data_IF_667107673675
#
_entry.id   IF_667107673675
#
_cell.length_a   1.000
_cell.length_b   1.000
_cell.length_c   1.000
_cell.angle_alpha   90.00
_cell.angle_beta   90.00
_cell.angle_gamma   90.00
#
_symmetry.space_group_name_H-M   'P 1'
#
loop_
_entity.id
_entity.type
_entity.pdbx_description
1 polymer ?
#
# COMPACT_ATOMS: atom_id res chain seq x y z
N UNK A 1 -58.40 46.00 -0.03
CA UNK A 1 -57.93 45.03 0.67
C UNK A 1 -57.25 43.97 -0.04
N UNK A 2 -57.75 43.66 -1.75
CA UNK A 2 -57.35 42.69 -2.36
C UNK A 2 -55.68 43.04 -3.50
N UNK A 3 -55.69 44.45 -3.00
CA UNK A 3 -54.47 44.97 -4.06
C UNK A 3 -53.19 44.87 -3.27
N UNK A 4 -53.65 44.47 -1.28
CA UNK A 4 -52.20 44.29 -0.56
C UNK A 4 -51.69 42.33 -0.25
N UNK A 5 -52.91 42.22 -0.61
CA UNK A 5 -52.44 40.55 -0.66
C UNK A 5 -52.00 40.20 -1.80
N UNK A 6 -52.28 40.25 -3.55
CA UNK A 6 -51.24 40.18 -4.47
C UNK A 6 -49.76 40.99 -4.41
N UNK A 7 -49.74 42.36 -3.84
CA UNK A 7 -48.07 42.49 -3.46
C UNK A 7 -47.35 41.48 -2.52
N UNK A 8 -48.22 40.98 -1.64
CA UNK A 8 -47.15 39.94 -0.83
C UNK A 8 -47.12 38.53 -1.56
N UNK A 9 -48.33 38.20 -2.23
CA UNK A 9 -47.72 37.03 -3.14
C UNK A 9 -46.93 37.16 -4.01
N UNK A 10 -46.41 38.36 -4.47
CA UNK A 10 -45.40 38.38 -5.99
C UNK A 10 -44.25 38.48 -5.11
N UNK A 11 -44.41 39.32 -3.71
CA UNK A 11 -42.99 39.38 -2.72
C UNK A 11 -42.39 37.89 -2.30
N UNK A 12 -43.56 36.85 -2.00
CA UNK A 12 -43.22 35.25 -1.54
C UNK A 12 -43.40 34.67 -2.89
N UNK A 13 -43.62 35.07 -3.59
CA UNK A 13 -43.39 33.85 -5.03
C UNK A 13 -41.34 34.28 -5.67
N UNK A 14 -41.37 35.51 -5.64
CA UNK A 14 -39.90 36.11 -5.89
C UNK A 14 -38.50 35.50 -5.21
N UNK A 15 -39.28 35.13 -3.84
CA UNK A 15 -38.29 34.73 -2.83
C UNK A 15 -37.74 33.01 -3.00
N UNK A 16 -38.71 32.15 -3.94
CA UNK A 16 -38.70 31.10 -3.84
C UNK A 16 -37.59 30.69 -5.45
N UNK A 17 -37.53 31.86 -6.57
CA UNK A 17 -36.74 31.47 -7.13
C UNK A 17 -35.53 32.05 -7.35
N UNK A 18 -34.52 32.04 -6.49
CA UNK A 18 -32.95 31.88 -6.85
C UNK A 18 -32.68 30.64 -6.59
N UNK A 19 -33.11 29.25 -7.40
CA UNK A 19 -32.37 28.22 -7.54
C UNK A 19 -31.21 29.25 -8.18
N UNK A 20 -29.91 28.96 -7.39
CA UNK A 20 -28.91 28.72 -7.80
C UNK A 20 -28.45 28.12 -8.86
N UNK A 21 -28.34 28.34 -10.12
CA UNK A 21 -27.78 27.61 -11.09
C UNK A 21 -26.46 27.27 -10.30
N UNK A 22 -26.20 25.92 -10.60
CA UNK A 22 -24.81 25.33 -10.24
C UNK A 22 -23.74 26.01 -11.08
N UNK A 23 -22.71 26.74 -10.69
CA UNK A 23 -21.55 27.46 -11.74
C UNK A 23 -21.76 26.45 -12.38
N UNK A 24 -21.06 26.93 -13.90
CA UNK A 24 -20.90 25.77 -14.97
C UNK A 24 -19.52 25.34 -14.60
N UNK A 25 -19.25 24.36 -14.23
CA UNK A 25 -17.55 23.91 -14.04
C UNK A 25 -16.91 23.79 -15.31
N UNK A 26 -16.39 24.26 -16.66
CA UNK A 26 -15.40 23.96 -17.60
C UNK A 26 -14.30 23.30 -16.94
N UNK A 27 -13.94 22.12 -17.43
CA UNK A 27 -12.92 21.41 -17.47
C UNK A 27 -12.30 21.38 -19.06
N UNK A 28 -10.81 21.88 -19.50
CA UNK A 28 -10.37 22.00 -20.61
C UNK A 28 -9.41 20.67 -20.80
N UNK A 29 -9.57 19.84 -21.02
CA UNK A 29 -8.33 18.68 -21.20
C UNK A 29 -7.66 19.25 -22.57
N UNK A 30 -6.15 19.16 -22.71
CA UNK A 30 -5.28 19.72 -23.64
C UNK A 30 -4.20 18.17 -23.56
N UNK A 31 -4.08 17.20 -24.67
CA UNK A 31 -3.89 16.14 -24.78
C UNK A 31 -2.17 16.79 -25.42
N UNK A 32 -0.99 16.59 -24.52
CA UNK A 32 0.60 16.85 -24.72
C UNK A 32 1.02 15.54 -25.08
N UNK A 33 1.78 15.54 -26.37
CA UNK A 33 2.30 14.17 -26.40
C UNK A 33 3.98 14.02 -25.54
N UNK A 34 4.13 15.84 -25.02
CA UNK A 34 5.32 15.98 -24.73
C UNK A 34 4.91 15.61 -23.26
N UNK A 35 3.93 15.33 -22.79
CA UNK A 35 4.06 15.19 -21.00
C UNK A 35 4.53 14.23 -20.45
N UNK A 36 4.87 13.90 -19.20
CA UNK A 36 5.39 12.67 -18.44
C UNK A 36 4.07 11.80 -18.85
N UNK A 37 4.69 10.06 -19.35
CA UNK A 37 3.88 9.10 -19.10
C UNK A 37 3.74 9.40 -17.37
N UNK A 38 2.30 8.65 -17.18
CA UNK A 38 1.66 8.29 -15.48
C UNK A 38 2.17 7.16 -15.47
N UNK A 39 3.00 6.19 -14.70
CA UNK A 39 2.80 4.91 -14.36
C UNK A 39 1.83 4.54 -13.88
N UNK A 40 1.70 3.32 -14.49
CA UNK A 40 0.40 2.51 -13.65
C UNK A 40 0.19 2.21 -12.64
N UNK A 41 1.70 1.92 -11.80
CA UNK A 41 2.05 1.25 -10.70
C UNK A 41 1.88 2.49 -9.59
N UNK A 42 1.57 3.76 -10.04
CA UNK A 42 1.02 4.80 -8.99
C UNK A 42 -0.52 4.75 -8.91
N UNK A 43 -0.72 3.48 -8.91
CA UNK A 43 -2.37 3.05 -8.22
C UNK A 43 -2.54 1.78 -7.98
N UNK A 44 -0.83 1.12 -7.47
CA UNK A 44 -0.88 0.34 -7.10
C UNK A 44 -1.52 0.44 -5.61
N UNK A 45 -1.81 -0.94 -4.82
CA UNK A 45 -2.04 -1.66 -3.33
C UNK A 45 -1.32 -2.10 -2.38
N UNK A 46 -1.64 -2.02 -1.55
CA UNK A 46 -0.84 -2.67 0.03
C UNK A 46 -2.00 -3.89 0.34
N UNK A 47 -1.46 -4.71 0.70
CA UNK A 47 -2.23 -5.84 1.82
C UNK A 47 -0.81 -6.06 2.79
N UNK A 48 -1.31 -6.33 4.38
CA UNK A 48 -0.52 -6.64 5.24
C UNK A 48 -1.72 -7.50 5.91
N UNK A 49 -0.72 -8.95 6.92
CA UNK A 49 -1.52 -9.43 7.89
C UNK A 49 -1.83 -8.52 8.73
N UNK A 50 -2.73 -8.06 8.89
CA UNK A 50 -3.24 -6.99 9.93
C UNK A 50 -4.88 -7.11 9.75
N UNK A 51 -5.14 -6.83 10.80
CA UNK A 51 -6.81 -7.24 11.31
C UNK A 51 -7.54 -7.97 10.42
N UNK A 52 -8.46 -7.62 9.32
CA UNK A 52 -9.21 -8.58 8.79
C UNK A 52 -8.54 -7.89 6.67
N UNK A 53 -7.56 -7.40 6.84
CA UNK A 53 -7.11 -6.97 4.85
C UNK A 53 -7.36 -8.68 4.71
N UNK A 54 -5.91 -9.58 5.39
CA UNK A 54 -6.17 -11.02 4.27
C UNK A 54 -7.28 -11.74 4.81
N UNK A 55 -6.95 -11.95 6.13
CA UNK A 55 -8.25 -13.34 6.48
C UNK A 55 -9.60 -12.86 6.91
N UNK A 56 -10.82 -12.74 5.69
CA UNK A 56 -12.34 -12.44 5.72
C UNK A 56 -12.00 -10.90 4.35
N UNK A 57 -11.22 -10.67 4.12
CA UNK A 57 -11.17 -9.39 3.35
C UNK A 57 -10.47 -10.24 2.29
N UNK A 58 -9.02 -10.50 1.65
CA UNK A 58 -8.83 -11.14 0.87
C UNK A 58 -9.16 -12.94 0.22
N UNK A 59 -8.86 -13.43 1.47
CA UNK A 59 -8.62 -14.48 1.97
C UNK A 59 -10.23 -15.26 2.72
N UNK A 60 -10.86 -16.44 2.63
CA UNK A 60 -11.65 -17.06 3.58
C UNK A 60 -11.23 -18.19 3.78
N UNK A 61 -10.53 -19.15 3.06
CA UNK A 61 -10.50 -20.55 3.13
C UNK A 61 -11.03 -21.07 2.08
N UNK A 62 -10.70 -22.20 2.18
CA UNK A 62 -11.77 -23.09 0.42
C UNK A 62 -12.67 -24.01 1.20
N UNK A 63 -12.64 -23.88 2.76
CA UNK A 63 -13.89 -24.61 3.45
C UNK A 63 -14.63 -23.25 3.70
N UNK A 64 -14.70 -22.20 3.49
CA UNK A 64 -15.83 -20.74 4.12
C UNK A 64 -17.08 -20.96 3.53
N UNK A 65 -18.08 -20.80 3.99
CA UNK A 65 -19.53 -20.77 3.47
C UNK A 65 -19.38 -19.37 2.53
N UNK A 66 -18.47 -17.88 2.80
CA UNK A 66 -18.15 -17.01 2.00
C UNK A 66 -17.98 -17.67 0.78
N UNK A 67 -18.92 -17.29 -0.35
CA UNK A 67 -18.44 -17.51 -2.16
C UNK A 67 -17.14 -17.43 -2.08
N UNK A 68 -16.11 -18.18 -2.27
CA UNK A 68 -14.76 -18.37 -2.92
C UNK A 68 -14.91 -19.13 -4.22
N UNK A 69 -13.48 -18.77 -4.73
CA UNK A 69 -13.02 -19.13 -5.73
C UNK A 69 -10.97 -19.86 -5.30
N UNK A 70 -10.89 -21.24 -5.01
CA UNK A 70 -9.82 -22.00 -4.44
C UNK A 70 -9.21 -21.13 -3.00
N UNK A 71 -10.27 -20.61 -2.10
CA UNK A 71 -10.74 -19.83 -0.60
C UNK A 71 -10.10 -18.27 -0.75
N UNK A 72 -9.98 -17.69 -2.13
CA UNK A 72 -10.33 -16.24 -2.40
C UNK A 72 -11.56 -15.70 -2.38
N UNK A 73 -11.99 -14.60 -1.59
CA UNK A 73 -13.49 -13.95 -1.66
C UNK A 73 -13.64 -13.82 -3.17
N UNK A 74 -15.17 -14.23 -3.57
CA UNK A 74 -15.43 -14.13 -5.40
C UNK A 74 -15.78 -12.42 -5.69
N UNK A 75 -16.29 -11.95 -4.60
CA UNK A 75 -16.72 -10.41 -4.42
C UNK A 75 -15.45 -9.70 -4.68
N UNK A 76 -14.44 -10.19 -3.72
CA UNK A 76 -13.43 -9.09 -4.01
C UNK A 76 -12.39 -9.57 -5.33
N UNK A 77 -12.40 -10.59 -5.69
CA UNK A 77 -11.79 -11.09 -6.81
C UNK A 77 -12.34 -9.88 -8.30
N UNK A 78 -13.88 -10.10 -8.01
CA UNK A 78 -14.74 -8.83 -8.72
C UNK A 78 -14.22 -7.53 -8.87
N UNK A 79 -14.08 -7.64 -7.72
CA UNK A 79 -13.74 -5.76 -7.41
C UNK A 79 -12.39 -5.52 -8.03
N UNK A 80 -11.64 -6.30 -7.52
CA UNK A 80 -10.02 -6.20 -7.65
C UNK A 80 -9.96 -6.26 -9.49
N UNK A 81 -10.40 -7.16 -10.26
CA UNK A 81 -10.78 -7.25 -11.87
C UNK A 81 -11.30 -5.77 -12.04
N UNK A 82 -12.29 -5.14 -11.56
CA UNK A 82 -13.04 -3.91 -11.67
C UNK A 82 -11.66 -2.73 -11.81
N UNK A 83 -10.83 -2.96 -10.28
CA UNK A 83 -10.31 -1.43 -10.06
C UNK A 83 -8.78 -1.83 -11.17
N UNK A 84 -8.80 -3.20 -12.10
CA UNK A 84 -7.15 -3.01 -12.72
C UNK A 84 -6.11 -2.55 -11.89
N UNK A 85 -6.20 -3.25 -10.80
CA UNK A 85 -5.54 -3.23 -9.42
C UNK A 85 -3.83 -3.28 -10.12
N UNK A 86 -2.69 -2.54 -10.48
CA UNK A 86 -1.16 -2.97 -11.31
C UNK A 86 -0.23 -3.90 -10.44
N UNK A 87 -0.45 -3.53 -9.15
CA UNK A 87 0.86 -4.11 -8.48
C UNK A 87 0.09 -4.41 -7.04
N UNK A 88 0.43 -5.51 -6.28
CA UNK A 88 0.04 -5.72 -4.65
C UNK A 88 1.42 -5.98 -4.01
N UNK A 89 1.41 -4.79 -2.85
CA UNK A 89 2.87 -4.86 -2.12
C UNK A 89 2.18 -6.04 -0.55
N UNK A 90 2.91 -7.30 -0.34
CA UNK A 90 2.71 -7.98 0.30
C UNK A 90 3.98 -8.52 0.87
N UNK A 91 4.35 -8.84 2.47
CA UNK A 91 2.92 -9.51 2.87
C UNK A 91 2.69 -8.39 4.09
N UNK A 92 3.32 -6.95 4.17
CA UNK A 92 3.25 -5.94 5.39
C UNK A 92 4.17 -5.38 4.89
N UNK A 93 4.32 -4.32 5.64
CA UNK A 93 4.92 -3.33 6.74
C UNK A 93 5.31 -4.04 7.52
N UNK A 94 4.92 -3.28 8.76
CA UNK A 94 5.57 -4.20 10.29
C UNK A 94 5.55 -5.78 10.45
N UNK A 95 4.54 -6.35 9.72
CA UNK A 95 4.29 -7.95 9.62
C UNK A 95 5.21 -8.31 8.99
N UNK A 96 6.13 -7.54 8.28
CA UNK A 96 6.99 -8.46 6.90
C UNK A 96 8.30 -8.88 7.49
N UNK A 97 8.95 -7.67 8.74
CA UNK A 97 9.97 -7.88 9.34
C UNK A 97 9.76 -8.81 10.48
N UNK A 98 8.78 -9.62 10.73
CA UNK A 98 8.38 -10.98 11.72
C UNK A 98 8.01 -12.11 11.19
N UNK A 99 7.78 -12.02 9.56
CA UNK A 99 7.44 -13.05 8.78
C UNK A 99 8.79 -14.03 8.53
N UNK A 100 8.27 -15.75 8.48
CA UNK A 100 9.38 -16.27 7.94
C UNK A 100 8.48 -17.24 7.17
N UNK A 101 8.99 -16.61 5.52
CA UNK A 101 8.38 -17.09 4.27
C UNK A 101 8.21 -19.08 4.30
N UNK A 102 8.67 -19.55 4.86
CA UNK A 102 8.86 -20.92 5.18
C UNK A 102 7.33 -21.15 6.30
N UNK A 103 6.79 -20.66 7.37
CA UNK A 103 5.91 -20.88 7.85
C UNK A 103 4.65 -20.90 7.01
N UNK A 104 4.49 -19.99 5.48
CA UNK A 104 3.70 -19.85 4.66
C UNK A 104 3.56 -20.67 3.53
N UNK A 105 3.86 -21.49 3.71
CA UNK A 105 4.26 -22.93 2.17
C UNK A 105 4.22 -23.93 2.93
N UNK A 106 3.98 -25.49 1.61
CA UNK A 106 3.77 -26.96 2.03
C UNK A 106 2.02 -26.87 2.70
N UNK A 107 1.72 -27.91 3.16
CA UNK A 107 0.20 -28.20 3.40
C UNK A 107 -0.17 -27.01 4.20
N UNK A 108 -1.46 -26.41 4.14
CA UNK A 108 -1.94 -25.60 4.74
C UNK A 108 -2.35 -26.34 6.56
N UNK A 109 -2.67 -27.16 6.78
CA UNK A 109 -3.28 -27.79 8.04
C UNK A 109 -1.66 -28.39 8.49
N UNK A 110 -0.63 -28.10 8.01
CA UNK A 110 0.86 -28.13 8.52
C UNK A 110 1.66 -27.29 9.04
N UNK A 111 1.05 -26.10 8.18
CA UNK A 111 1.79 -24.63 8.96
C UNK A 111 1.61 -24.43 10.47
N UNK A 112 3.00 -23.85 10.47
CA UNK A 112 2.89 -23.42 12.30
C UNK A 112 2.06 -21.96 12.47
N UNK A 113 1.36 -21.61 13.37
CA UNK A 113 0.67 -20.35 13.67
C UNK A 113 2.25 -19.51 14.41
N UNK A 114 1.71 -17.95 14.38
CA UNK A 114 2.24 -17.00 14.98
C UNK A 114 1.57 -15.85 15.45
N UNK A 115 2.00 -15.58 16.62
CA UNK A 115 1.47 -14.39 17.40
C UNK A 115 2.05 -13.34 16.02
N UNK A 116 0.95 -12.54 15.85
CA UNK A 116 1.14 -11.34 15.23
C UNK A 116 1.42 -9.76 16.28
N UNK A 117 2.35 -10.17 16.57
CA UNK A 117 2.97 -8.66 17.54
C UNK A 117 2.50 -7.41 17.39
N UNK A 118 2.60 -7.16 16.36
CA UNK A 118 2.29 -5.96 15.50
C UNK A 118 1.60 -5.23 15.53
N UNK A 119 -0.01 -6.32 15.56
CA UNK A 119 -1.22 -5.82 14.92
C UNK A 119 -2.02 -6.71 16.21
N UNK A 120 -2.34 -5.91 16.99
CA UNK A 120 -3.53 -6.50 17.66
C UNK A 120 -3.33 -8.07 18.77
N UNK A 121 -2.35 -8.42 18.64
CA UNK A 121 -1.51 -10.06 18.98
C UNK A 121 -2.33 -11.41 18.91
N UNK A 122 -3.20 -10.88 17.82
CA UNK A 122 -3.80 -12.21 16.80
C UNK A 122 -2.55 -13.44 16.47
N UNK A 123 -3.29 -14.13 16.45
CA UNK A 123 -2.66 -15.50 15.95
C UNK A 123 -2.78 -15.84 14.65
N UNK A 124 -2.13 -15.22 13.64
CA UNK A 124 -1.83 -15.89 12.24
C UNK A 124 -1.72 -17.41 11.74
N UNK A 125 -2.33 -17.97 11.49
CA UNK A 125 -2.38 -19.36 10.89
C UNK A 125 -1.46 -20.15 9.73
N UNK A 126 -1.18 -18.75 8.67
CA UNK A 126 -0.47 -19.20 7.65
C UNK A 126 -1.03 -19.86 6.43
N UNK A 127 -2.45 -19.91 6.76
CA UNK A 127 -2.88 -20.02 5.48
C UNK A 127 -2.90 -19.18 4.13
N UNK A 128 -2.55 -18.41 3.95
CA UNK A 128 -2.50 -17.51 2.76
C UNK A 128 -0.80 -17.18 3.30
N UNK A 129 0.15 -17.49 2.26
CA UNK A 129 1.38 -17.55 2.24
C UNK A 129 1.45 -17.36 0.34
N UNK A 130 2.94 -17.90 0.20
CA UNK A 130 3.73 -17.22 -0.84
C UNK A 130 2.86 -18.08 -2.05
N UNK A 131 2.38 -19.24 -1.94
CA UNK A 131 1.53 -19.96 -2.81
C UNK A 131 0.17 -19.07 -3.62
N UNK A 132 -0.31 -18.88 -1.84
CA UNK A 132 -1.61 -17.57 -2.18
C UNK A 132 -1.36 -16.50 -2.75
N UNK A 133 -0.67 -16.03 -2.13
CA UNK A 133 -0.49 -14.22 -2.86
C UNK A 133 0.11 -14.61 -4.49
N UNK A 134 0.92 -15.23 -4.54
CA UNK A 134 1.17 -15.24 -6.25
C UNK A 134 0.11 -15.61 -7.10
N UNK A 135 -0.78 -16.70 -6.66
CA UNK A 135 -1.92 -17.22 -7.46
C UNK A 135 -2.71 -15.86 -7.73
N UNK A 136 -2.71 -15.30 -6.22
CA UNK A 136 -3.87 -14.53 -6.71
C UNK A 136 -3.48 -13.58 -7.13
N UNK A 137 -1.95 -12.75 -7.55
CA UNK A 137 -1.49 -11.64 -8.51
C UNK A 137 -1.41 -12.82 -10.15
N UNK A 138 -1.02 -13.91 -10.21
CA UNK A 138 -1.67 -14.38 -11.56
C UNK A 138 -2.75 -14.11 -11.92
N UNK A 139 -3.37 -14.90 -11.68
CA UNK A 139 -5.41 -14.61 -11.56
C UNK A 139 -6.04 -13.62 -11.79
N UNK A 140 -5.16 -12.62 -11.63
CA UNK A 140 -5.90 -11.23 -11.63
C UNK A 140 -5.19 -10.31 -12.82
N UNK A 141 -3.60 -11.15 -12.84
CA UNK A 141 -2.84 -10.15 -13.85
C UNK A 141 -1.98 -9.06 -13.07
N UNK A 142 -1.88 -9.10 -11.99
CA UNK A 142 -1.20 -7.82 -10.50
C UNK A 142 0.66 -8.43 -10.50
N UNK A 143 1.34 -7.58 -10.94
CA UNK A 143 2.48 -7.45 -10.43
C UNK A 143 2.80 -7.89 -9.07
N UNK A 144 3.43 -8.78 -8.51
CA UNK A 144 3.80 -8.57 -7.45
C UNK A 144 4.85 -7.65 -6.80
N UNK A 145 4.56 -7.36 -5.60
CA UNK A 145 5.61 -6.65 -4.60
C UNK A 145 5.86 -7.16 -3.66
N UNK A 146 6.86 -7.76 -3.19
CA UNK A 146 7.31 -8.60 -2.05
C UNK A 146 8.00 -7.40 -1.21
N UNK A 147 7.45 -7.73 0.28
CA UNK A 147 7.96 -6.88 1.68
C UNK A 147 9.06 -8.44 1.70
N UNK A 148 10.57 -8.08 2.13
CA UNK A 148 11.53 -8.92 2.45
C UNK A 148 11.76 -8.80 4.31
N UNK A 149 11.87 -9.58 5.04
CA UNK A 149 11.73 -9.74 6.10
C UNK A 149 14.02 -9.06 6.41
N UNK A 150 13.98 -8.40 6.99
CA UNK A 150 15.36 -7.71 7.32
C UNK A 150 15.76 -7.16 8.82
N UNK A 151 13.88 -6.88 9.52
CA UNK A 151 14.18 -6.58 10.69
C UNK A 151 14.43 -8.30 11.91
N UNK A 152 13.58 -9.26 11.55
CA UNK A 152 14.08 -10.36 12.31
C UNK A 152 14.91 -11.76 11.68
N UNK A 153 14.48 -11.52 10.31
CA UNK A 153 15.05 -12.54 9.00
C UNK A 153 16.37 -12.73 8.61
N UNK A 154 17.38 -13.20 8.00
CA UNK A 154 18.87 -13.47 7.85
C UNK A 154 18.60 -13.27 5.98
N UNK A 155 19.63 -12.84 5.45
CA UNK A 155 19.80 -12.64 4.31
C UNK A 155 20.09 -13.98 3.69
N UNK A 156 20.39 -14.94 4.04
CA UNK A 156 19.70 -16.43 3.67
C UNK A 156 18.63 -16.63 3.29
N UNK A 157 17.80 -16.53 4.52
CA UNK A 157 16.56 -16.63 4.40
C UNK A 157 15.47 -15.89 3.02
N UNK A 158 16.28 -14.21 2.47
CA UNK A 158 15.33 -13.63 2.00
C UNK A 158 16.06 -13.94 0.19
N UNK A 159 17.06 -14.46 0.57
CA UNK A 159 17.89 -15.35 -0.82
C UNK A 159 17.04 -16.43 -1.19
N UNK A 160 16.71 -17.37 -0.44
CA UNK A 160 16.11 -18.36 -0.69
C UNK A 160 14.40 -18.12 -0.99
N UNK A 161 14.06 -17.43 -0.09
CA UNK A 161 12.47 -17.00 -0.81
C UNK A 161 12.32 -16.74 -2.43
N UNK A 162 13.19 -15.70 -2.84
CA UNK A 162 13.53 -15.54 -4.19
C UNK A 162 13.93 -16.50 -5.09
N UNK A 163 14.74 -17.67 -4.45
CA UNK A 163 14.99 -18.91 -5.24
C UNK A 163 14.07 -19.64 -5.24
N UNK A 164 13.09 -19.90 -4.12
CA UNK A 164 11.88 -20.23 -3.96
C UNK A 164 11.04 -20.02 -5.16
N UNK A 165 10.68 -18.31 -5.24
CA UNK A 165 9.73 -17.96 -6.19
C UNK A 165 9.90 -18.20 -7.46
N UNK A 166 11.56 -17.71 -8.09
CA UNK A 166 11.79 -17.41 -9.47
C UNK A 166 12.59 -18.48 -10.14
N UNK A 167 13.57 -19.40 -9.35
CA UNK A 167 14.52 -20.09 -9.55
C UNK A 167 13.72 -21.47 -10.55
N UNK A 168 14.00 -22.25 -11.73
CA UNK A 168 13.95 -22.87 -12.77
C UNK A 168 13.83 -24.42 -12.01
N UNK A 169 15.19 -24.54 -11.17
CA UNK A 169 15.57 -25.64 -10.84
C UNK A 169 16.74 -24.90 -9.61
N UNK A 170 17.24 -25.84 -8.44
CA UNK A 170 17.83 -25.89 -7.54
C UNK A 170 17.44 -26.10 -6.48
N UNK A 171 17.56 -26.25 -5.42
CA UNK A 171 17.01 -26.78 -4.36
C UNK A 171 15.69 -26.54 -3.81
N UNK A 172 15.89 -24.69 -3.88
CA UNK A 172 14.46 -24.15 -3.86
C UNK A 172 13.53 -24.37 -4.63
N UNK A 173 13.56 -24.68 -5.32
CA UNK A 173 12.73 -24.63 -6.93
C UNK A 173 12.10 -26.08 -6.56
N UNK A 174 12.83 -27.09 -6.07
CA UNK A 174 12.43 -28.75 -5.51
C UNK A 174 11.34 -28.49 -4.77
N UNK A 175 12.17 -27.52 -3.66
CA UNK A 175 11.05 -27.64 -2.69
C UNK A 175 9.39 -27.25 -3.30
N UNK A 176 9.38 -26.14 -3.96
CA UNK A 176 8.31 -25.56 -4.17
C UNK A 176 7.58 -26.56 -5.09
N UNK A 177 8.18 -27.24 -6.41
CA UNK A 177 7.56 -28.37 -6.81
C UNK A 177 6.71 -29.26 -6.34
N UNK A 178 7.71 -30.13 -4.70
CA UNK A 178 7.05 -30.87 -4.25
C UNK A 178 6.05 -30.00 -3.42
N UNK A 179 5.89 -28.63 -3.14
CA UNK A 179 4.52 -28.17 -2.39
C UNK A 179 3.57 -27.70 -3.86
N UNK A 180 3.92 -28.53 -4.87
CA UNK A 180 2.79 -27.98 -5.66
C UNK A 180 2.87 -27.43 -6.98
N UNK A 181 3.49 -26.82 -6.85
CA UNK A 181 4.01 -25.50 -7.99
C UNK A 181 5.46 -25.86 -8.84
N UNK A 182 4.98 -26.26 -10.07
CA UNK A 182 5.96 -27.03 -11.03
C UNK A 182 6.61 -25.56 -11.63
N UNK A 183 6.40 -24.65 -12.09
CA UNK A 183 6.63 -23.40 -12.40
C UNK A 183 6.73 -22.48 -11.45
N UNK A 184 8.60 -21.71 -12.60
CA UNK A 184 8.47 -20.36 -11.43
C UNK A 184 7.12 -19.28 -11.36
N UNK A 185 7.24 -18.26 -10.59
CA UNK A 185 6.68 -17.10 -10.89
C UNK A 185 7.63 -16.19 -11.05
N UNK A 186 6.79 -14.96 -11.74
CA UNK A 186 7.34 -14.01 -11.91
C UNK A 186 7.45 -13.06 -10.26
N UNK A 187 8.70 -12.28 -10.29
CA UNK A 187 8.95 -11.24 -8.95
C UNK A 187 9.88 -10.15 -9.84
N UNK A 188 8.86 -9.23 -9.71
CA UNK A 188 9.19 -7.95 -10.43
C UNK A 188 10.22 -7.52 -9.11
N UNK A 189 9.32 -6.92 -8.69
CA UNK A 189 9.25 -5.94 -7.07
C UNK A 189 9.69 -6.51 -5.70
N UNK A 190 11.10 -5.96 -5.16
CA UNK A 190 11.67 -6.52 -4.33
C UNK A 190 11.74 -5.77 -2.91
N UNK A 191 11.29 -5.52 -2.14
CA UNK A 191 11.62 -4.26 -1.00
C UNK A 191 12.56 -5.28 -0.01
N UNK A 192 13.15 -4.63 0.07
CA UNK A 192 14.64 -4.93 1.61
C UNK A 192 14.37 -4.70 2.41
N UNK A 193 13.41 -5.02 3.63
CA UNK A 193 13.04 -4.39 4.55
C UNK A 193 12.02 -3.40 4.25
N UNK A 194 11.53 -3.27 5.71
CA UNK A 194 9.93 -2.23 5.98
C UNK A 194 10.02 -1.68 6.96
N UNK A 195 10.49 -0.43 7.31
CA UNK A 195 10.36 0.86 7.91
C UNK A 195 11.46 0.66 9.12
N UNK A 196 12.81 -0.02 8.22
CA UNK A 196 13.63 -0.13 9.17
C UNK A 196 14.18 0.91 10.34
N UNK A 197 13.88 2.38 10.35
CA UNK A 197 14.20 3.20 11.66
C UNK A 197 13.30 2.99 12.41
N UNK A 198 12.00 2.26 11.88
CA UNK A 198 11.01 1.85 13.67
C UNK A 198 11.22 0.36 13.60
N UNK A 199 9.76 -0.24 13.27
CA UNK A 199 9.47 -1.47 13.51
C UNK A 199 10.82 -2.83 12.67
N UNK A 200 10.79 -2.32 11.59
CA UNK A 200 12.16 -3.32 10.81
C UNK A 200 13.27 -3.30 11.55
N UNK A 201 13.51 -2.84 12.53
CA UNK A 201 14.48 -2.92 13.14
C UNK A 201 15.33 -2.09 13.90
N UNK A 202 14.58 -1.05 14.36
CA UNK A 202 15.32 0.11 14.70
C UNK A 202 16.70 1.17 14.34
N UNK A 203 16.97 0.65 13.42
CA UNK A 203 18.40 1.13 12.77
C UNK A 203 18.73 2.19 12.16
N UNK A 204 20.05 2.79 12.82
CA UNK A 204 20.44 3.88 12.31
C UNK A 204 20.13 3.94 10.57
N UNK A 205 20.44 5.24 10.13
CA UNK A 205 20.35 4.83 8.40
C UNK A 205 21.43 4.52 7.69
N UNK A 206 22.98 4.47 8.18
CA UNK A 206 24.22 4.04 7.83
C UNK A 206 24.14 2.42 8.35
N UNK A 207 23.46 1.71 9.47
CA UNK A 207 23.39 0.59 9.45
C UNK A 207 22.44 0.04 8.39
N UNK A 208 21.27 0.39 8.32
CA UNK A 208 20.25 -0.17 7.20
C UNK A 208 21.16 0.05 6.22
N UNK A 209 21.93 0.94 5.45
CA UNK A 209 22.76 0.99 4.32
C UNK A 209 23.83 -0.57 4.10
N UNK A 210 24.12 -0.44 5.10
CA UNK A 210 25.09 -1.68 5.04
C UNK A 210 24.36 -3.17 4.87
N UNK A 211 22.80 -3.02 6.17
CA UNK A 211 22.37 -4.32 5.51
C UNK A 211 22.11 -4.75 4.73
N UNK A 212 21.14 -3.51 3.72
CA UNK A 212 20.47 -3.07 2.41
C UNK A 212 21.48 -3.50 1.21
N UNK A 213 23.08 -3.31 1.42
CA UNK A 213 23.46 -3.37 0.60
C UNK A 213 24.13 -5.52 0.42
N UNK A 214 24.29 -5.72 1.74
CA UNK A 214 24.11 -7.02 2.14
C UNK A 214 23.43 -7.85 1.46
N UNK A 215 21.92 -7.69 1.84
CA UNK A 215 21.04 -8.56 1.69
C UNK A 215 20.42 -8.47 -0.37
N UNK A 216 20.80 -7.11 -1.03
CA UNK A 216 19.86 -7.24 -2.00
C UNK A 216 21.15 -7.45 -3.03
N UNK A 217 22.60 -7.69 -2.30
CA UNK A 217 23.79 -8.66 -3.10
C UNK A 217 23.56 -10.18 -2.98
N UNK A 218 23.01 -10.85 -2.43
CA UNK A 218 22.77 -12.58 -2.50
C UNK A 218 21.33 -12.27 -3.15
N UNK A 219 20.33 -11.58 -3.40
CA UNK A 219 18.86 -11.63 -4.39
C UNK A 219 19.23 -11.61 -5.36
N UNK A 220 19.46 -12.59 -6.07
CA UNK A 220 19.80 -13.11 -7.47
C UNK A 220 18.67 -13.07 -8.79
N UNK A 221 19.13 -12.99 -9.49
CA UNK A 221 17.92 -12.77 -11.12
C UNK A 221 18.25 -14.07 -11.09
N UNK A 222 17.06 -14.82 -11.40
CA UNK A 222 16.84 -16.19 -11.73
C UNK A 222 16.11 -16.12 -13.20
N UNK A 223 16.85 -17.65 -14.14
CA UNK A 223 15.58 -17.04 -15.29
C UNK A 223 15.32 -16.41 -15.94
N UNK A 224 16.32 -15.27 -15.95
CA UNK A 224 15.96 -13.97 -16.73
C UNK A 224 14.71 -13.14 -15.93
N UNK A 225 14.32 -13.67 -14.59
CA UNK A 225 13.59 -12.82 -14.25
C UNK A 225 14.54 -11.57 -13.44
N UNK A 226 14.03 -10.41 -13.92
CA UNK A 226 15.28 -9.31 -12.92
C UNK A 226 14.37 -8.70 -12.07
N UNK A 227 14.86 -8.21 -11.04
CA UNK A 227 14.46 -7.83 -10.04
C UNK A 227 14.60 -6.59 -10.02
N UNK A 228 13.48 -5.77 -9.69
CA UNK A 228 13.88 -4.23 -9.46
C UNK A 228 13.73 -4.19 -7.57
N UNK A 229 14.54 -3.83 -7.46
CA UNK A 229 15.09 -3.85 -5.92
C UNK A 229 14.98 -2.72 -5.52
N UNK A 230 14.14 -2.31 -3.83
CA UNK A 230 13.53 -1.48 -3.46
C UNK A 230 14.45 -1.30 -1.61
N UNK A 231 14.99 -0.44 -1.52
CA UNK A 231 15.66 0.10 -0.48
C UNK A 231 14.25 0.69 0.67
N UNK A 232 14.07 0.43 2.03
CA UNK A 232 13.74 0.90 2.89
C UNK A 232 13.75 2.17 3.30
N UNK A 233 12.73 3.01 3.08
CA UNK A 233 13.17 4.47 2.77
C UNK A 233 12.83 4.93 4.04
N UNK A 234 12.41 6.42 4.22
CA UNK A 234 12.20 7.26 5.04
C UNK A 234 11.10 7.08 5.37
N UNK A 235 10.18 7.48 6.33
CA UNK A 235 8.84 8.38 6.75
C UNK A 235 8.69 9.84 6.84
N UNK A 236 8.08 10.54 6.19
CA UNK A 236 7.57 11.72 6.45
C UNK A 236 8.84 12.99 5.97
N UNK A 237 9.35 13.28 6.84
CA UNK A 237 10.11 14.35 7.04
C UNK A 237 11.99 13.82 7.38
N UNK A 238 12.55 12.75 7.55
CA UNK A 238 13.22 12.00 7.76
C UNK A 238 14.09 12.28 6.24
N UNK A 239 14.56 13.41 5.96
CA UNK A 239 15.07 13.61 4.98
C UNK A 239 16.88 13.43 4.46
N UNK A 240 17.57 12.87 6.14
CA UNK A 240 18.67 12.28 6.57
C UNK A 240 18.92 10.91 6.12
N UNK A 241 17.65 10.37 6.34
CA UNK A 241 17.55 8.68 5.95
C UNK A 241 17.64 8.35 4.28
N UNK A 242 17.05 9.30 3.50
CA UNK A 242 17.32 9.38 1.98
C UNK A 242 18.63 9.86 1.59
N UNK A 243 19.32 11.01 2.26
CA UNK A 243 20.93 11.44 1.90
C UNK A 243 22.04 10.42 2.43
N UNK A 244 21.52 9.69 2.86
CA UNK A 244 22.25 8.57 3.70
C UNK A 244 22.39 7.41 2.98
N UNK A 245 21.17 6.73 2.51
CA UNK A 245 21.00 5.95 1.55
C UNK A 245 21.28 5.80 0.15
N UNK A 246 21.23 7.69 -0.23
CA UNK A 246 21.34 7.67 -1.25
C UNK A 246 23.06 7.69 -1.63
N UNK A 247 23.78 8.59 -0.78
CA UNK A 247 24.98 8.25 -0.76
C UNK A 247 26.09 6.88 -0.47
N UNK A 248 25.38 6.30 0.05
CA UNK A 248 25.93 4.73 0.57
C UNK A 248 25.54 3.50 -0.35
N UNK A 249 24.32 3.58 -1.15
CA UNK A 249 23.67 2.45 -1.57
C UNK A 249 22.96 2.12 -3.41
N UNK A 250 23.32 3.47 -3.51
CA UNK A 250 22.41 4.14 -4.85
C UNK A 250 22.38 3.23 -5.97
N UNK A 251 24.12 2.92 -5.85
CA UNK A 251 24.40 2.04 -7.19
C UNK A 251 23.84 0.55 -7.23
N UNK A 252 23.63 -0.08 -5.73
CA UNK A 252 22.78 -1.38 -5.38
C UNK A 252 21.03 -1.28 -5.51
N UNK A 253 20.53 -0.07 -5.58
CA UNK A 253 18.94 0.18 -5.60
C UNK A 253 18.47 0.25 -7.22
N UNK A 254 17.32 0.14 -7.36
CA UNK A 254 16.67 1.13 -8.26
C UNK A 254 15.52 1.53 -7.94
N UNK A 255 14.79 1.26 -6.87
CA UNK A 255 14.10 2.59 -6.23
C UNK A 255 14.78 2.58 -4.28
N UNK A 256 13.81 3.84 -3.77
CA UNK A 256 13.79 3.71 -2.42
C UNK A 256 12.53 4.08 -1.93
N UNK A 257 12.31 3.34 -1.43
CA UNK A 257 10.62 3.60 -0.04
C UNK A 257 10.55 4.75 0.38
N UNK A 258 8.94 5.71 0.33
CA UNK A 258 8.75 6.96 1.13
C UNK A 258 7.40 6.63 2.04
N UNK A 259 7.32 7.07 3.21
CA UNK A 259 5.69 6.46 3.68
C UNK A 259 5.29 7.65 4.08
N UNK A 260 4.47 7.86 3.93
CA UNK A 260 3.55 9.57 4.79
C UNK A 260 1.54 9.11 5.04
N UNK A 261 1.33 9.66 5.75
CA UNK A 261 0.39 8.93 6.60
C UNK A 261 -0.48 10.69 6.25
N UNK A 262 -1.68 11.05 6.17
CA UNK A 262 -1.96 11.99 6.57
C UNK A 262 -2.91 11.68 7.72
N UNK A 263 -2.31 12.14 8.73
CA UNK A 263 -2.57 12.24 10.13
C UNK A 263 -2.45 13.42 11.50
N UNK A 264 -3.39 13.71 12.16
CA UNK A 264 -3.26 14.41 12.83
C UNK A 264 -2.06 15.12 13.86
N UNK A 265 -1.97 13.41 13.94
CA UNK A 265 -0.04 13.45 15.11
C UNK A 265 0.18 11.82 15.21
N UNK A 266 1.33 11.31 15.98
CA UNK A 266 1.58 9.94 16.19
C UNK A 266 1.32 9.69 17.26
N UNK A 267 0.80 10.84 18.72
CA UNK A 267 0.48 10.87 19.90
C UNK A 267 -0.80 11.14 20.49
N UNK A 268 -1.67 10.23 21.06
CA UNK A 268 -3.33 10.69 21.25
C UNK A 268 -4.37 10.08 20.18
N UNK A 269 -5.08 10.76 20.46
CA UNK A 269 -6.37 10.83 19.64
C UNK A 269 -5.82 11.60 17.78
N UNK A 270 -6.34 10.42 16.83
CA UNK A 270 -6.02 10.76 15.91
C UNK A 270 -7.43 11.41 14.88
N UNK A 271 -8.36 11.50 15.65
CA UNK A 271 -9.64 12.34 15.49
C UNK A 271 -10.22 10.79 14.52
N UNK A 272 -11.86 11.12 14.97
CA UNK A 272 -12.74 10.08 13.95
C UNK A 272 -12.50 10.17 12.83
N UNK A 273 -12.81 8.75 12.25
CA UNK A 273 -13.13 8.69 11.04
C UNK A 273 -14.57 9.05 10.51
N UNK A 274 -15.66 9.32 11.15
CA UNK A 274 -17.14 9.34 10.76
C UNK A 274 -17.45 10.67 11.20
N UNK A 275 -16.56 11.41 12.66
CA UNK A 275 -17.28 12.19 13.20
C UNK A 275 -16.23 13.53 13.34
N UNK A 276 -16.61 14.20 12.58
CA UNK A 276 -15.67 15.53 12.18
C UNK A 276 -16.54 16.57 12.11
N UNK A 277 -15.98 17.83 12.42
CA UNK A 277 -16.56 19.05 11.60
C UNK A 277 -15.46 19.41 9.93
N UNK A 278 -16.56 20.92 9.92
CA UNK A 278 -15.73 21.18 8.59
C UNK A 278 -14.54 21.60 8.95
N UNK A 279 -14.16 22.13 9.28
CA UNK A 279 -12.74 22.83 9.90
C UNK A 279 -11.56 20.96 9.99
N UNK A 280 -12.03 20.25 10.82
CA UNK A 280 -11.25 18.54 10.54
C UNK A 280 -11.23 18.51 8.72
N UNK A 281 -12.60 18.59 8.14
CA UNK A 281 -12.41 18.31 6.63
C UNK A 281 -11.36 18.76 5.95
N UNK A 282 -11.32 20.31 6.22
CA UNK A 282 -10.33 21.23 5.44
C UNK A 282 -9.15 21.18 5.76
N UNK A 283 -9.19 21.15 7.19
CA UNK A 283 -7.51 20.73 7.89
C UNK A 283 -6.92 19.63 7.23
N UNK A 284 -7.74 18.12 7.10
CA UNK A 284 -7.31 17.35 6.44
C UNK A 284 -7.04 17.35 4.86
N UNK A 285 -7.52 18.05 4.18
CA UNK A 285 -6.90 18.08 2.65
C UNK A 285 -6.09 19.12 2.65
N UNK A 286 -5.78 20.05 3.33
CA UNK A 286 -4.84 20.86 3.58
C UNK A 286 -3.36 19.92 4.29
N UNK A 287 -3.40 19.63 4.90
CA UNK A 287 -2.35 18.30 5.54
C UNK A 287 -1.95 17.00 4.17
N UNK A 288 -3.15 16.50 3.66
CA UNK A 288 -2.76 15.50 2.94
C UNK A 288 -1.86 16.31 1.52
N UNK A 289 -2.18 17.14 1.15
CA UNK A 289 -1.37 18.13 0.02
C UNK A 289 0.12 18.82 0.56
N UNK A 290 0.65 18.48 1.61
CA UNK A 290 1.82 18.84 2.67
C UNK A 290 2.84 17.36 1.78
N UNK A 291 2.34 16.31 1.08
CA UNK A 291 2.96 15.00 0.56
C UNK A 291 3.66 15.57 -0.36
N UNK A 292 2.97 16.64 -1.16
CA UNK A 292 3.72 17.39 -2.14
C UNK A 292 5.40 17.43 -2.23
N UNK A 293 5.60 18.53 -1.41
CA UNK A 293 6.44 18.88 -0.47
C UNK A 293 7.15 18.13 -0.22
N UNK A 294 6.89 17.15 0.73
CA UNK A 294 7.91 16.25 1.29
C UNK A 294 8.33 15.11 0.15
N UNK A 295 7.42 14.41 -0.79
CA UNK A 295 7.96 14.15 -2.21
C UNK A 295 9.39 15.11 -2.74
N UNK A 296 8.85 16.04 -3.18
CA UNK A 296 9.54 17.05 -3.40
C UNK A 296 11.28 17.15 -2.94
N UNK A 297 11.11 17.59 -1.87
CA UNK A 297 12.20 17.33 -1.39
C UNK A 297 12.90 16.43 -0.88
N UNK A 298 12.43 14.91 -0.53
CA UNK A 298 13.23 13.66 -1.04
C UNK A 298 13.99 13.54 -2.25
N UNK A 299 13.23 14.26 -3.08
CA UNK A 299 13.95 14.39 -4.99
C UNK A 299 14.58 15.19 -4.69
N UNK A 300 14.98 16.42 -4.15
CA UNK A 300 16.01 16.85 -4.44
C UNK A 300 16.96 16.39 -3.63
N UNK A 301 17.05 15.70 -3.12
CA UNK A 301 18.40 15.44 -1.94
C UNK A 301 18.80 14.11 -3.51
N UNK A 302 17.91 13.02 -3.66
CA UNK A 302 18.02 12.00 -4.70
C UNK A 302 18.46 12.98 -5.90
N UNK A 303 18.37 13.79 -6.51
CA UNK A 303 18.91 14.67 -7.81
C UNK A 303 20.65 14.81 -7.45
N UNK A 304 20.73 15.37 -6.17
CA UNK A 304 22.21 15.86 -5.97
C UNK A 304 23.09 14.15 -6.01
N UNK A 305 22.58 13.02 -6.11
CA UNK A 305 23.98 11.64 -6.11
C UNK A 305 23.21 11.45 -7.84
N UNK A 306 21.87 11.10 -8.25
CA UNK A 306 21.24 10.73 -9.55
C UNK A 306 20.84 11.45 -9.92
N UNK A 307 21.40 12.58 -10.76
CA UNK A 307 20.88 13.49 -11.23
C UNK A 307 19.74 13.06 -12.44
N UNK A 308 20.40 11.54 -13.14
CA UNK A 308 19.83 10.78 -14.23
C UNK A 308 18.52 9.90 -13.78
N UNK A 309 18.27 10.33 -12.44
CA UNK A 309 16.79 9.87 -12.06
C UNK A 309 16.82 8.08 -12.72
N UNK A 310 17.55 7.12 -12.41
CA UNK A 310 18.00 5.84 -12.56
C UNK A 310 16.98 5.51 -11.13
N UNK A 311 17.12 5.75 -9.99
CA UNK A 311 16.32 5.06 -8.62
C UNK A 311 15.18 5.86 -8.75
N UNK A 312 14.38 4.90 -8.91
CA UNK A 312 12.82 5.42 -8.66
C UNK A 312 12.10 5.77 -7.11
N UNK A 313 11.72 6.91 -6.70
CA UNK A 313 10.93 6.69 -5.22
C UNK A 313 9.63 6.21 -5.52
N UNK A 314 9.40 5.31 -4.38
CA UNK A 314 7.98 4.81 -4.31
C UNK A 314 7.28 5.23 -3.06
N UNK A 315 6.73 5.79 -3.45
CA UNK A 315 5.42 6.34 -1.82
C UNK A 315 4.50 4.81 -1.97
N UNK A 316 5.05 4.11 -0.95
CA UNK A 316 4.58 2.52 -1.09
C UNK A 316 3.63 2.04 0.49
N UNK A 317 3.66 3.28 1.33
CA UNK A 317 2.33 3.06 2.12
C UNK A 317 1.99 4.96 2.69
N UNK A 318 0.91 5.53 1.96
CA UNK A 318 0.13 6.36 2.31
C UNK A 318 -1.13 6.62 2.08
N UNK A 319 -2.24 7.63 2.57
CA UNK A 319 -3.83 7.42 3.28
C UNK A 319 -3.95 7.87 4.50
N UNK A 320 -5.18 8.15 4.80
CA UNK A 320 -5.52 8.74 6.09
C UNK A 320 -5.43 7.78 7.02
N UNK A 321 -5.07 7.67 8.16
CA UNK A 321 -4.88 7.48 9.52
C UNK A 321 -5.69 7.76 10.99
N UNK A 322 -6.87 6.89 11.21
CA UNK A 322 -7.86 7.87 11.91
C UNK A 322 -7.83 6.91 13.46
N UNK A 323 -8.50 7.40 14.32
CA UNK A 323 -8.81 6.51 15.40
C UNK A 323 -9.56 5.11 14.95
N UNK A 324 -9.68 4.26 15.42
CA UNK A 324 -10.35 2.74 15.34
C UNK A 324 -11.33 2.79 15.63
N UNK A 325 -12.52 2.42 14.97
CA UNK A 325 -13.82 2.39 15.06
C UNK A 325 -14.02 2.11 16.50
N UNK A 326 -15.26 2.42 17.19
CA UNK A 326 -15.29 2.03 18.23
C UNK A 326 -15.94 0.33 18.30
N UNK A 327 -15.55 -0.29 19.12
CA UNK A 327 -16.22 -1.72 18.99
C UNK A 327 -15.31 -2.87 18.14
N UNK A 328 -14.40 -2.35 17.70
CA UNK A 328 -13.75 -3.16 16.64
C UNK A 328 -12.44 -3.78 17.70
N UNK A 329 -11.84 -4.74 17.07
CA UNK A 329 -10.81 -5.44 17.78
C UNK A 329 -9.11 -4.20 17.51
N UNK A 330 -8.76 -3.75 19.02
CA UNK A 330 -7.82 -2.86 19.08
C UNK A 330 -6.30 -3.08 18.15
N UNK A 331 -5.60 -2.38 17.82
CA UNK A 331 -4.62 -2.80 16.72
C UNK A 331 -4.65 -3.43 15.31
N UNK A 332 -6.11 -3.53 15.11
CA UNK A 332 -6.41 -3.98 13.75
C UNK A 332 -6.88 -3.15 12.59
N UNK A 333 -7.04 -1.57 13.72
CA UNK A 333 -6.53 -0.59 12.82
C UNK A 333 -7.78 -0.10 11.63
N UNK A 334 -8.74 -0.94 11.86
CA UNK A 334 -10.21 -0.48 11.12
C UNK A 334 -10.86 0.77 11.18
N UNK A 335 -11.42 1.48 10.47
CA UNK A 335 -11.51 2.21 9.95
C UNK A 335 -12.69 2.70 9.30
N UNK A 336 -13.73 3.43 9.26
CA UNK A 336 -14.94 3.86 8.19
C UNK A 336 -14.48 4.37 7.49
N UNK A 337 -13.82 4.51 5.85
CA UNK A 337 -14.03 5.43 4.89
C UNK A 337 -14.59 6.18 4.71
N UNK A 338 -14.85 7.60 4.56
CA UNK A 338 -16.05 8.57 4.06
C UNK A 338 -15.47 9.27 2.63
N UNK A 339 -16.32 10.54 2.25
CA UNK A 339 -15.81 11.33 1.28
C UNK A 339 -14.66 12.12 1.53
N UNK A 340 -14.00 12.44 2.68
CA UNK A 340 -13.35 13.00 2.99
C UNK A 340 -12.30 11.97 2.72
N UNK A 341 -12.08 11.11 3.07
CA UNK A 341 -10.40 9.70 2.38
C UNK A 341 -11.07 10.10 0.83
N UNK A 342 -11.81 9.85 0.31
CA UNK A 342 -12.06 9.78 -0.98
C UNK A 342 -11.31 10.80 -1.56
N UNK A 343 -11.13 12.43 -0.78
CA UNK A 343 -11.20 13.65 -1.65
C UNK A 343 -9.58 13.37 -1.42
N UNK A 344 -8.73 13.22 0.16
CA UNK A 344 -7.59 12.46 0.08
C UNK A 344 -6.72 11.93 -0.94
N UNK A 345 -7.20 10.68 -1.55
CA UNK A 345 -7.16 9.50 -2.62
C UNK A 345 -6.89 10.65 -3.50
N UNK A 346 -7.88 11.39 -4.46
CA UNK A 346 -8.15 12.27 -5.08
C UNK A 346 -6.75 13.15 -5.14
N UNK A 347 -6.70 13.88 -4.08
CA UNK A 347 -5.73 15.07 -4.33
C UNK A 347 -3.93 14.27 -3.91
N UNK A 348 -3.82 13.37 -3.65
CA UNK A 348 -2.74 12.52 -3.33
C UNK A 348 -2.37 12.12 -4.51
N UNK A 349 -3.29 11.16 -5.65
CA UNK A 349 -3.25 11.10 -6.95
C UNK A 349 -2.82 11.97 -7.76
N UNK A 350 -3.42 12.94 -7.68
CA UNK A 350 -3.56 14.22 -8.56
C UNK A 350 -1.65 14.96 -8.47
N UNK A 351 -1.11 14.85 -7.13
CA UNK A 351 0.04 15.13 -6.57
C UNK A 351 1.35 14.32 -7.49
N UNK A 352 0.86 12.79 -6.86
CA UNK A 352 1.70 11.88 -7.59
C UNK A 352 1.84 12.18 -9.08
N UNK A 353 0.98 12.48 -9.67
CA UNK A 353 0.59 12.23 -11.24
C UNK A 353 1.66 13.56 -11.43
N UNK A 354 2.00 14.49 -11.12
CA UNK A 354 2.53 15.81 -11.44
C UNK A 354 4.09 15.62 -11.12
N UNK A 355 4.82 14.44 -10.22
CA UNK A 355 6.13 13.83 -10.21
C UNK A 355 6.25 12.42 -10.34
N UNK A 356 5.94 12.07 -11.54
CA UNK A 356 6.22 10.92 -12.36
C UNK A 356 7.66 10.55 -13.12
N UNK A 357 8.22 12.33 -13.02
CA UNK A 357 9.78 11.63 -13.54
C UNK A 357 10.34 11.10 -12.40
N UNK A 358 10.51 10.76 -11.27
CA UNK A 358 10.75 10.01 -10.07
C UNK A 358 10.01 9.52 -9.41
N UNK A 359 8.51 9.54 -9.21
CA UNK A 359 7.81 8.73 -8.92
C UNK A 359 7.50 7.99 -9.11
N UNK A 360 7.81 6.32 -8.84
CA UNK A 360 7.25 4.86 -10.00
C UNK A 360 6.42 4.17 -9.59
N UNK A 361 5.90 4.49 -8.35
CA UNK A 361 5.14 3.60 -7.70
C UNK A 361 4.23 4.34 -6.41
N UNK A 362 3.03 4.09 -6.26
CA UNK A 362 2.10 4.25 -4.73
C UNK A 362 1.57 3.16 -4.16
N UNK A 363 1.41 2.99 -3.31
CA UNK A 363 0.56 1.64 -2.96
C UNK A 363 -0.57 2.42 -1.71
N UNK A 364 -1.52 2.69 -1.76
CA UNK A 364 -2.27 2.88 -0.62
C UNK A 364 -2.47 2.06 0.60
N UNK A 365 -2.45 2.37 1.83
CA UNK A 365 -2.74 1.73 2.86
C UNK A 365 -4.02 1.68 3.07
N UNK A 366 -4.91 0.76 2.83
CA UNK A 366 -4.91 -0.71 2.51
C UNK A 366 -5.87 -0.82 2.14
N UNK A 367 -5.77 -2.64 0.76
CA UNK A 367 -6.74 -2.38 -0.01
C UNK A 367 -8.32 -3.04 0.47
N UNK A 368 -7.85 -3.43 1.45
CA UNK A 368 -9.05 -4.06 2.28
C UNK A 368 -9.23 -3.85 3.70
N UNK A 369 -10.88 -3.44 4.26
CA UNK A 369 -10.68 -3.19 5.91
C UNK A 369 -9.57 -2.58 7.19
N UNK A 370 -8.66 -1.96 6.46
CA UNK A 370 -7.49 -1.30 7.02
C UNK A 370 -7.35 -0.49 6.83
N UNK A 371 -7.17 0.73 7.51
CA UNK A 371 -7.02 2.07 7.44
C UNK A 371 -7.60 2.69 6.08
N UNK A 372 -7.06 3.56 5.44
CA UNK A 372 -7.75 3.97 3.91
C UNK A 372 -7.69 2.80 3.30
N UNK A 373 -8.57 1.86 3.38
CA UNK A 373 -9.03 0.61 2.71
C UNK A 373 -10.07 1.30 0.98
N UNK A 374 -9.58 0.70 0.36
CA UNK A 374 -10.57 0.62 -1.04
C UNK A 374 -11.34 -0.31 -1.33
N UNK A 375 -12.06 -0.84 0.20
CA UNK A 375 -12.95 -1.87 -0.32
C UNK A 375 -12.81 -2.40 1.48
N UNK A 376 -14.25 -2.09 1.90
CA UNK A 376 -14.17 -2.75 2.89
C UNK A 376 -15.33 -3.94 2.98
N UNK A 377 -14.84 -5.06 3.87
CA UNK A 377 -16.02 -6.41 3.57
C UNK A 377 -16.50 -6.80 5.10
N UNK A 378 -17.68 -7.41 5.13
CA UNK A 378 -18.19 -8.12 6.17
C UNK A 378 -18.13 -9.72 5.96
N UNK A 379 -18.81 -10.34 6.75
CA UNK A 379 -18.62 -11.73 6.45
C UNK A 379 -19.51 -12.37 5.57
N UNK A 380 -20.30 -11.58 5.11
CA UNK A 380 -20.71 -12.26 3.03
C UNK A 380 -20.95 -11.30 2.04
N UNK A 381 -20.73 -9.89 2.70
CA UNK A 381 -20.67 -8.85 1.08
C UNK A 381 -19.61 -8.46 1.31
N UNK A 382 -19.72 -7.30 0.12
CA UNK A 382 -18.56 -5.68 0.33
C UNK A 382 -19.63 -4.83 0.83
N UNK A 383 -18.85 -4.01 1.52
CA UNK A 383 -19.66 -2.55 1.84
C UNK A 383 -19.32 -1.68 1.03
#
# INVERSE_FOLDING_TARGET
MMKKIIASAAIALAAFTSVNAAEKVVVTLQPDSAAPLINKEIYGQFAEHLGTCIYGGLWVGTESSVPNTDGYRNDMLAALRELHVPVLRWPGGCFADEYHWTDGIGPRKDRPRMVNNNWGGTVEDNSFGTHEFFNLCEMLGIEPYLSGNVGSGTVEELAKWVEYITAEDGPQAKIRKQNGREKPWRLKYLGVGNESWGCGGSFTPEHYANEYRRYQTYCRNFNGNKLYKIASGASDYDYNWTDVLMRNAKNQMDGISLHYYTVAGWSGSKGSATKFSDDDYYWTLGKCLEIGDVVRRHMDIMDKYDPKKRVGLLVDEWGTWWDEEPGTVAGHLYQQNTMRDAMVAALSLNTFHGLTDRVKMTNIAQIANVLQSMILTNDSTLV
#
